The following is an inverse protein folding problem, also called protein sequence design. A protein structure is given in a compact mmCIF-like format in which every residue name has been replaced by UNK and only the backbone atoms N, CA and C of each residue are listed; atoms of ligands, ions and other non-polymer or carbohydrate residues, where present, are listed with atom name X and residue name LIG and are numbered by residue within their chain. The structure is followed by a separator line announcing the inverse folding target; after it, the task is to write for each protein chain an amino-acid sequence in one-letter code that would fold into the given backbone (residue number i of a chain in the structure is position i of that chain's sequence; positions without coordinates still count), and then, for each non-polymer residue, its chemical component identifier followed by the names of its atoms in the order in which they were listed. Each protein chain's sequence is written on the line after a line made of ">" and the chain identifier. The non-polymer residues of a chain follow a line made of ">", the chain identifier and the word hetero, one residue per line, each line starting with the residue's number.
data_IF_234671204311
#
_entry.id   IF_234671204311
#
_cell.length_a   1.000
_cell.length_b   1.000
_cell.length_c   1.000
_cell.angle_alpha   90.00
_cell.angle_beta   90.00
_cell.angle_gamma   90.00
#
_symmetry.space_group_name_H-M   'P 1'
#
loop_
_entity.id
_entity.type
_entity.pdbx_description
1 polymer ?
#
# COMPACT_ATOMS: atom_id res chain seq x y z
N UNK A 1 48.83 -14.09 80.63
CA UNK A 1 49.57 -12.84 80.91
C UNK A 1 48.66 -11.88 81.11
N UNK A 2 47.53 -11.26 81.74
CA UNK A 2 47.33 -9.37 81.77
C UNK A 2 47.01 -9.02 80.15
N UNK A 3 45.70 -8.59 79.61
CA UNK A 3 44.79 -7.69 80.52
C UNK A 3 44.94 -6.10 79.19
N UNK A 4 43.63 -6.29 78.43
CA UNK A 4 42.96 -5.01 78.55
C UNK A 4 42.60 -3.58 77.63
N UNK A 5 41.72 -3.74 77.21
CA UNK A 5 41.11 -2.59 76.81
C UNK A 5 41.70 -1.58 75.82
N UNK A 6 40.38 -1.02 75.45
CA UNK A 6 39.36 -0.28 75.38
C UNK A 6 38.62 0.26 73.83
N UNK A 7 37.69 0.50 73.54
CA UNK A 7 36.67 1.23 73.16
C UNK A 7 36.91 1.88 71.92
N UNK A 8 35.69 1.15 70.89
CA UNK A 8 34.68 2.38 70.70
C UNK A 8 34.73 3.56 69.93
N UNK A 9 34.55 3.33 68.21
CA UNK A 9 33.75 4.18 67.81
C UNK A 9 32.75 3.35 66.83
N UNK A 10 32.15 3.44 67.30
CA UNK A 10 30.24 2.96 66.32
C UNK A 10 30.26 4.10 65.08
N UNK A 11 30.63 3.53 63.85
CA UNK A 11 30.07 3.79 62.78
C UNK A 11 28.39 3.93 62.23
N UNK A 12 27.72 5.05 62.27
CA UNK A 12 25.93 4.64 62.13
C UNK A 12 26.25 4.53 60.54
N UNK A 13 25.47 3.43 60.31
CA UNK A 13 24.82 2.82 59.01
C UNK A 13 23.52 3.83 59.05
N UNK A 14 23.39 4.87 57.67
CA UNK A 14 22.50 5.43 57.43
C UNK A 14 20.99 4.15 57.58
N UNK A 15 19.87 5.05 58.33
CA UNK A 15 18.60 4.10 58.39
C UNK A 15 17.97 4.23 56.63
N UNK A 16 17.73 3.06 56.48
CA UNK A 16 17.07 3.15 54.85
C UNK A 16 15.90 3.94 55.12
N UNK A 17 14.83 4.10 54.75
CA UNK A 17 14.06 4.84 54.41
C UNK A 17 12.37 3.87 54.39
N UNK A 18 11.49 3.74 54.66
CA UNK A 18 10.60 2.56 54.42
C UNK A 18 10.29 3.37 53.39
N UNK A 19 9.65 2.70 51.70
CA UNK A 19 9.18 3.06 50.85
C UNK A 19 7.87 2.99 51.42
N UNK A 20 6.80 4.27 50.92
CA UNK A 20 5.71 4.45 51.06
C UNK A 20 4.94 3.12 50.17
N UNK A 21 4.45 2.14 51.14
CA UNK A 21 3.24 1.19 50.61
C UNK A 21 1.99 1.77 50.24
N UNK A 22 1.40 1.30 49.32
CA UNK A 22 0.20 1.64 48.42
C UNK A 22 -0.05 2.89 48.19
N UNK A 23 0.20 2.44 46.74
CA UNK A 23 -0.96 3.13 45.54
C UNK A 23 -0.99 2.01 44.73
N UNK A 24 -2.34 2.02 44.39
CA UNK A 24 -3.64 0.86 43.70
C UNK A 24 -2.79 1.21 41.67
N UNK A 25 -2.16 0.37 41.25
CA UNK A 25 -2.32 -0.24 40.23
C UNK A 25 -3.00 0.62 39.29
N UNK A 26 -3.52 1.61 39.01
CA UNK A 26 -4.78 1.94 37.81
C UNK A 26 -4.40 1.06 36.37
N UNK A 27 -5.14 0.18 36.37
CA UNK A 27 -5.17 -0.49 35.08
C UNK A 27 -5.67 0.08 34.06
N UNK A 28 -5.02 1.02 33.65
CA UNK A 28 -5.17 1.70 32.61
C UNK A 28 -4.09 2.48 31.34
N UNK A 29 -2.53 2.80 31.90
CA UNK A 29 -1.74 3.65 31.67
C UNK A 29 -1.05 2.86 30.30
N UNK A 30 -1.17 1.60 30.24
CA UNK A 30 -0.22 1.18 28.75
C UNK A 30 -1.05 1.29 27.51
N UNK A 31 -1.78 1.79 27.28
CA UNK A 31 -2.50 2.20 25.72
C UNK A 31 -2.81 3.79 25.32
N UNK A 32 -1.30 4.36 25.65
CA UNK A 32 -1.11 5.69 25.37
C UNK A 32 0.46 5.69 24.42
N UNK A 33 0.26 4.69 23.64
CA UNK A 33 0.93 5.23 22.24
C UNK A 33 0.15 6.18 21.92
N UNK A 34 0.18 7.27 21.62
CA UNK A 34 -0.33 8.42 21.39
C UNK A 34 -0.15 8.36 19.82
N UNK A 35 -1.22 8.59 19.23
CA UNK A 35 -1.39 8.53 17.58
C UNK A 35 0.29 9.29 17.37
N UNK A 36 0.70 9.00 16.68
CA UNK A 36 1.68 9.50 15.99
C UNK A 36 1.13 10.90 14.98
N UNK A 37 1.05 11.89 15.91
CA UNK A 37 0.39 12.96 14.70
C UNK A 37 1.46 13.14 13.87
N UNK A 38 1.20 12.79 12.60
CA UNK A 38 1.83 13.73 11.64
C UNK A 38 2.12 15.13 12.38
N UNK A 39 3.32 15.06 12.11
CA UNK A 39 3.97 16.72 12.27
C UNK A 39 3.14 17.72 12.48
N UNK A 40 1.98 18.22 13.14
CA UNK A 40 0.78 19.34 12.59
C UNK A 40 1.69 20.21 11.87
N UNK A 41 2.76 20.45 12.11
CA UNK A 41 3.53 21.97 11.11
C UNK A 41 3.69 22.20 10.16
N UNK A 42 2.90 21.54 9.20
CA UNK A 42 3.21 21.99 7.53
C UNK A 42 1.89 21.22 6.88
N UNK A 43 1.01 21.29 7.49
CA UNK A 43 -0.70 20.94 6.27
C UNK A 43 -0.64 22.32 5.98
N UNK A 44 -0.55 22.33 4.08
CA UNK A 44 -0.94 23.14 3.57
C UNK A 44 -2.05 23.97 4.55
N UNK A 45 -2.19 25.25 4.23
CA UNK A 45 -3.32 26.21 5.15
C UNK A 45 -4.53 25.55 4.51
N UNK A 46 -5.27 25.63 3.06
CA UNK A 46 -6.50 25.14 2.99
C UNK A 46 -6.85 23.46 3.68
N UNK A 47 -6.02 22.74 3.66
CA UNK A 47 -6.17 21.88 4.11
C UNK A 47 -6.39 21.47 5.57
N UNK A 48 -5.40 22.70 6.12
CA UNK A 48 -5.97 22.37 7.50
C UNK A 48 -7.46 23.44 8.11
N UNK A 49 -7.67 23.68 7.05
CA UNK A 49 -9.05 24.64 7.49
C UNK A 49 -10.20 23.56 7.03
N UNK A 50 -10.11 22.37 6.08
CA UNK A 50 -11.08 21.66 5.62
C UNK A 50 -10.61 20.58 6.94
N UNK A 51 -9.57 20.25 7.30
CA UNK A 51 -9.28 19.33 8.85
C UNK A 51 -10.42 19.92 10.02
N UNK A 52 -10.47 21.02 10.29
CA UNK A 52 -11.32 21.61 10.90
C UNK A 52 -12.67 21.75 11.01
N UNK A 53 -13.21 21.90 9.81
CA UNK A 53 -14.63 21.91 9.39
C UNK A 53 -14.75 20.18 9.46
N UNK A 54 -14.05 19.64 9.35
CA UNK A 54 -14.16 17.45 9.17
C UNK A 54 -14.65 17.69 10.58
N UNK A 55 -13.98 18.05 11.81
CA UNK A 55 -13.87 18.18 12.94
C UNK A 55 -14.88 18.33 13.92
N UNK A 56 -15.70 19.44 13.00
CA UNK A 56 -16.93 19.95 13.67
C UNK A 56 -18.15 18.90 12.88
N UNK A 57 -17.85 18.62 11.67
CA UNK A 57 -18.88 17.75 10.81
C UNK A 57 -18.90 16.33 11.62
N UNK A 58 -17.64 15.69 11.87
CA UNK A 58 -17.09 14.75 13.23
C UNK A 58 -18.18 14.46 14.05
N UNK A 59 -18.16 15.91 14.92
CA UNK A 59 -18.70 16.37 16.36
C UNK A 59 -20.74 15.90 15.81
N UNK A 60 -21.13 16.70 15.42
CA UNK A 60 -22.42 16.47 14.84
C UNK A 60 -23.22 14.70 14.23
N UNK A 61 -21.94 14.40 13.43
CA UNK A 61 -22.31 12.72 12.84
C UNK A 61 -22.38 11.78 13.99
N UNK A 62 -21.90 12.33 15.19
CA UNK A 62 -21.72 11.44 16.66
C UNK A 62 -23.66 11.11 17.22
N UNK A 63 -24.15 12.11 16.64
CA UNK A 63 -25.72 12.23 17.67
C UNK A 63 -26.25 10.98 17.56
N UNK A 64 -26.45 10.13 16.15
CA UNK A 64 -26.92 9.05 15.68
C UNK A 64 -26.16 8.46 15.27
N UNK A 65 -26.56 6.74 15.07
CA UNK A 65 -25.59 5.31 14.35
C UNK A 65 -25.59 5.59 13.13
N UNK A 66 -26.90 6.15 12.27
CA UNK A 66 -26.92 6.21 10.56
C UNK A 66 -26.07 7.51 10.28
N UNK A 67 -25.73 8.46 10.98
CA UNK A 67 -25.28 9.44 10.27
C UNK A 67 -23.65 9.55 10.68
N UNK A 68 -23.58 8.44 11.90
CA UNK A 68 -22.31 8.00 12.21
C UNK A 68 -21.46 7.32 10.98
N UNK A 69 -22.45 6.15 10.49
CA UNK A 69 -21.82 5.19 9.79
C UNK A 69 -21.79 5.67 7.92
N UNK A 70 -22.88 6.81 7.55
CA UNK A 70 -22.58 7.57 6.68
C UNK A 70 -21.28 8.30 6.87
N UNK A 71 -21.12 8.99 7.98
CA UNK A 71 -19.80 9.79 7.79
C UNK A 71 -18.65 8.92 7.88
N UNK A 72 -18.27 7.79 8.49
CA UNK A 72 -17.33 6.84 8.46
C UNK A 72 -17.33 6.25 6.63
N UNK A 73 -18.55 6.28 6.02
CA UNK A 73 -18.61 5.50 4.52
C UNK A 73 -17.98 6.59 3.42
N UNK A 74 -18.35 8.20 3.79
CA UNK A 74 -17.44 9.04 3.20
C UNK A 74 -16.50 8.95 3.46
N UNK A 75 -15.66 9.17 4.83
CA UNK A 75 -14.63 9.38 4.99
C UNK A 75 -13.56 8.27 4.42
N UNK A 76 -14.00 6.93 4.74
CA UNK A 76 -13.48 5.88 3.90
C UNK A 76 -13.11 6.07 2.57
N UNK A 77 -14.32 6.50 1.94
CA UNK A 77 -13.82 7.21 0.21
C UNK A 77 -13.14 7.96 0.14
N UNK A 78 -12.99 9.08 0.82
CA UNK A 78 -11.75 9.86 0.53
C UNK A 78 -10.72 9.77 0.91
N UNK A 79 -10.81 9.16 1.62
CA UNK A 79 -9.26 8.34 1.91
C UNK A 79 -8.82 7.48 1.00
N UNK A 80 -9.27 6.28 0.48
CA UNK A 80 -9.25 5.49 -1.16
C UNK A 80 -9.09 6.16 -2.38
N UNK A 81 -10.01 7.65 -1.96
CA UNK A 81 -9.12 8.13 -3.26
C UNK A 81 -8.35 9.36 -3.15
N UNK A 82 -7.90 9.50 -2.29
CA UNK A 82 -6.29 9.98 -1.90
C UNK A 82 -5.44 9.34 -2.31
N UNK A 83 -5.73 7.38 -1.75
CA UNK A 83 -4.87 6.59 -1.39
C UNK A 83 -4.39 6.24 -3.47
N UNK A 84 -5.50 6.27 -4.32
CA UNK A 84 -5.83 5.95 -5.52
C UNK A 84 -5.25 6.87 -6.29
N UNK A 85 -4.77 8.46 -5.64
CA UNK A 85 -4.23 9.43 -6.59
C UNK A 85 -3.84 9.41 -7.37
N UNK A 86 -2.26 8.82 -7.84
CA UNK A 86 -1.38 8.64 -8.70
C UNK A 86 -1.89 7.34 -9.85
N UNK A 87 -2.52 6.52 -9.53
CA UNK A 87 -2.95 5.83 -10.45
C UNK A 87 -4.28 6.47 -10.92
N UNK A 88 -5.31 7.07 -10.59
CA UNK A 88 -6.34 7.83 -10.81
C UNK A 88 -6.03 8.98 -11.63
N UNK A 89 -4.99 9.88 -11.75
CA UNK A 89 -4.14 10.67 -12.68
C UNK A 89 -4.05 9.85 -13.71
N UNK A 90 -2.44 8.83 -13.52
CA UNK A 90 -2.28 8.03 -14.86
C UNK A 90 -3.23 7.26 -15.19
N UNK A 91 -4.72 6.55 -15.29
CA UNK A 91 -5.76 6.55 -16.02
C UNK A 91 -6.53 7.66 -16.71
N UNK A 92 -6.45 8.48 -16.22
CA UNK A 92 -7.01 9.83 -16.41
C UNK A 92 -6.11 10.27 -17.88
N UNK A 93 -5.19 9.90 -17.65
CA UNK A 93 -4.39 10.76 -18.46
C UNK A 93 -4.04 9.53 -20.03
N UNK A 94 -4.17 8.49 -19.56
CA UNK A 94 -4.59 7.36 -20.50
C UNK A 94 -5.95 7.67 -21.50
N UNK A 95 -6.76 8.11 -20.74
CA UNK A 95 -8.26 8.14 -21.38
C UNK A 95 -8.12 9.62 -21.75
N UNK A 96 -7.81 10.50 -21.60
CA UNK A 96 -7.34 11.97 -22.21
C UNK A 96 -6.76 11.66 -23.10
N UNK A 97 -5.56 11.37 -23.57
CA UNK A 97 -4.73 11.18 -24.41
C UNK A 97 -5.50 10.08 -25.55
N UNK A 98 -6.02 9.14 -25.26
CA UNK A 98 -6.53 8.44 -26.34
C UNK A 98 -8.00 9.51 -26.92
N UNK A 99 -8.30 10.28 -26.34
CA UNK A 99 -9.45 10.99 -26.64
C UNK A 99 -9.34 12.09 -27.70
N UNK A 100 -8.02 12.83 -27.51
CA UNK A 100 -7.81 14.10 -27.24
C UNK A 100 -6.35 14.36 -27.88
N UNK A 101 -5.59 13.03 -28.22
CA UNK A 101 -4.11 13.25 -29.11
C UNK A 101 -4.05 13.28 -29.94
N UNK A 102 -3.01 14.26 -30.50
CA UNK A 102 -3.08 14.51 -32.07
C UNK A 102 -2.55 13.27 -32.84
N UNK A 103 -3.03 12.99 -34.06
CA UNK A 103 -2.71 12.38 -35.03
C UNK A 103 -1.78 12.96 -35.80
N UNK A 104 -0.03 12.46 -35.70
CA UNK A 104 0.94 13.23 -36.25
C UNK A 104 1.40 13.79 -35.33
N UNK A 105 0.90 14.35 -33.82
CA UNK A 105 1.68 14.93 -32.84
C UNK A 105 3.60 15.07 -33.10
N UNK A 106 3.84 15.78 -33.21
CA UNK A 106 5.95 15.56 -33.03
C UNK A 106 6.32 14.50 -31.96
N UNK A 107 5.50 14.62 -30.82
CA UNK A 107 5.99 13.75 -29.81
C UNK A 107 5.16 12.29 -29.85
N UNK A 108 5.27 11.37 -29.47
CA UNK A 108 4.61 9.97 -29.56
C UNK A 108 4.33 10.11 -28.38
N UNK A 109 2.69 9.36 -28.38
CA UNK A 109 1.73 9.36 -27.48
C UNK A 109 2.28 8.87 -25.77
N UNK A 110 3.38 7.92 -26.16
CA UNK A 110 3.86 6.93 -25.21
C UNK A 110 5.02 8.01 -24.45
N UNK A 111 5.71 8.42 -25.41
CA UNK A 111 7.04 9.64 -24.77
C UNK A 111 6.20 10.57 -23.69
N UNK A 112 5.10 11.20 -24.25
CA UNK A 112 4.25 12.13 -23.78
C UNK A 112 3.48 11.32 -22.56
N UNK A 113 3.30 10.49 -22.41
CA UNK A 113 3.17 9.42 -21.06
C UNK A 113 3.84 9.67 -19.94
N UNK A 114 5.07 9.10 -20.63
CA UNK A 114 6.22 9.15 -19.24
C UNK A 114 6.66 10.29 -19.13
N UNK A 115 6.31 11.35 -19.84
CA UNK A 115 7.00 13.20 -19.17
C UNK A 115 5.79 13.50 -18.49
N UNK A 116 4.53 13.04 -18.87
CA UNK A 116 3.44 13.18 -17.78
C UNK A 116 3.45 12.88 -16.46
N UNK A 117 3.82 11.28 -16.46
CA UNK A 117 3.56 10.40 -15.38
C UNK A 117 5.18 11.18 -14.49
N UNK A 118 5.95 11.13 -14.98
CA UNK A 118 7.45 12.36 -14.21
C UNK A 118 6.77 12.86 -13.92
N UNK A 119 6.02 14.26 -14.47
CA UNK A 119 5.42 15.66 -14.18
C UNK A 119 4.75 15.42 -12.77
N UNK A 120 3.85 14.31 -13.03
CA UNK A 120 2.82 14.30 -12.02
C UNK A 120 3.23 13.58 -10.68
N UNK A 121 4.72 12.74 -11.05
CA UNK A 121 4.97 12.24 -9.63
C UNK A 121 6.43 13.39 -8.66
N UNK A 122 6.97 14.34 -9.54
CA UNK A 122 7.12 15.28 -9.42
C UNK A 122 6.78 16.19 -8.55
N UNK A 123 5.60 16.86 -9.24
CA UNK A 123 4.39 17.62 -8.46
C UNK A 123 4.23 17.28 -7.30
N UNK A 124 3.62 15.77 -7.14
CA UNK A 124 3.12 15.21 -5.83
C UNK A 124 3.98 15.43 -4.81
N UNK A 125 5.52 15.17 -5.02
CA UNK A 125 6.49 15.10 -4.54
C UNK A 125 6.20 16.91 -3.73
N UNK A 126 6.55 17.82 -4.71
CA UNK A 126 6.85 19.09 -4.62
C UNK A 126 5.78 19.80 -4.13
N UNK A 127 4.49 19.22 -4.06
CA UNK A 127 3.45 19.80 -3.19
C UNK A 127 3.20 19.15 -2.13
N UNK A 128 3.79 18.25 -1.35
CA UNK A 128 4.03 17.21 -0.23
C UNK A 128 2.66 16.16 -0.50
N UNK A 129 2.58 16.03 -1.48
CA UNK A 129 0.91 15.27 -1.33
C UNK A 129 1.06 13.55 -1.51
N UNK A 130 2.88 13.17 -1.48
CA UNK A 130 3.84 12.04 -1.24
C UNK A 130 4.93 12.06 -0.14
N UNK A 131 4.93 11.06 0.42
CA UNK A 131 6.65 11.22 0.91
C UNK A 131 7.86 10.70 0.13
N UNK A 132 8.73 10.95 0.87
CA UNK A 132 9.78 10.16 0.18
C UNK A 132 9.62 8.78 0.49
N UNK A 133 9.31 8.09 1.26
CA UNK A 133 9.74 6.70 1.40
C UNK A 133 8.42 6.09 0.01
N UNK A 134 7.40 6.88 0.43
CA UNK A 134 6.20 6.52 -1.40
C UNK A 134 6.62 6.19 -2.64
N UNK A 135 7.87 7.37 -3.01
CA UNK A 135 8.61 7.57 -4.11
C UNK A 135 9.42 6.57 -4.23
N UNK A 136 10.26 6.31 -3.36
CA UNK A 136 10.90 4.97 -3.58
C UNK A 136 10.30 3.62 -3.23
N UNK A 137 9.07 3.79 -3.19
CA UNK A 137 8.34 2.37 -3.62
C UNK A 137 7.90 2.66 -4.73
N UNK A 138 7.71 3.60 -5.52
CA UNK A 138 7.08 3.50 -6.83
C UNK A 138 8.32 3.53 -7.42
N UNK A 139 9.94 4.23 -7.18
CA UNK A 139 10.48 3.62 -8.24
C UNK A 139 11.00 2.44 -8.03
N UNK A 140 10.86 1.55 -6.61
CA UNK A 140 10.80 0.19 -7.28
C UNK A 140 10.02 -0.76 -7.81
N UNK A 141 9.32 0.06 -7.43
CA UNK A 141 7.51 -1.35 -8.17
C UNK A 141 7.46 -0.72 -9.97
N UNK A 142 8.18 0.29 -10.12
CA UNK A 142 8.57 0.95 -11.67
C UNK A 142 9.82 0.30 -12.23
N UNK A 143 10.95 -0.38 -11.56
CA UNK A 143 11.79 -0.83 -11.99
C UNK A 143 11.70 -2.81 -11.91
N UNK A 144 10.94 -3.23 -11.23
CA UNK A 144 10.29 -4.38 -11.08
C UNK A 144 9.31 -4.66 -12.29
N UNK A 145 8.17 -4.04 -12.26
CA UNK A 145 7.36 -3.95 -13.16
C UNK A 145 8.10 -3.94 -14.77
N UNK A 146 8.57 -2.61 -14.82
CA UNK A 146 9.88 -3.09 -16.01
C UNK A 146 10.40 -3.84 -16.41
N UNK A 147 10.77 -5.01 -15.56
CA UNK A 147 11.89 -5.92 -16.15
C UNK A 147 10.49 -7.44 -16.45
N UNK A 148 9.21 -7.30 -15.55
CA UNK A 148 8.13 -7.90 -16.08
C UNK A 148 7.38 -7.92 -17.43
N UNK A 149 7.74 -6.55 -17.50
CA UNK A 149 6.93 -6.03 -18.84
C UNK A 149 7.59 -6.54 -20.06
N UNK A 150 9.13 -6.12 -19.70
CA UNK A 150 10.29 -6.73 -21.06
C UNK A 150 10.20 -7.70 -21.35
N UNK A 151 10.05 -9.08 -20.12
CA UNK A 151 10.04 -10.60 -20.39
C UNK A 151 8.79 -11.02 -21.09
N UNK A 152 7.38 -10.18 -20.89
CA UNK A 152 6.26 -11.05 -21.11
C UNK A 152 5.69 -10.25 -22.64
N UNK A 153 6.85 -9.14 -23.07
CA UNK A 153 6.63 -8.41 -24.55
C UNK A 153 7.10 -9.54 -24.96
N UNK A 154 8.22 -9.86 -24.93
CA UNK A 154 9.16 -10.62 -25.57
C UNK A 154 8.75 -12.62 -26.15
N UNK A 155 8.28 -12.72 -24.66
CA UNK A 155 6.93 -13.54 -25.10
C UNK A 155 5.69 -13.51 -25.57
N UNK A 156 5.37 -12.35 -26.19
CA UNK A 156 3.95 -12.18 -26.92
C UNK A 156 2.73 -12.27 -26.25
N UNK A 157 3.20 -12.34 -24.77
CA UNK A 157 1.72 -12.25 -23.82
C UNK A 157 0.84 -11.00 -24.01
N UNK A 158 1.72 -9.68 -24.38
CA UNK A 158 0.91 -8.47 -24.79
C UNK A 158 1.66 -7.83 -25.58
N UNK A 159 1.16 -6.65 -26.33
CA UNK A 159 2.06 -5.68 -26.96
C UNK A 159 1.50 -4.19 -27.08
N UNK A 160 2.44 -3.60 -27.27
CA UNK A 160 2.50 -1.91 -27.40
C UNK A 160 2.59 -1.61 -29.06
N UNK A 161 1.44 -1.04 -29.33
CA UNK A 161 0.57 -0.70 -30.23
C UNK A 161 1.96 -0.06 -31.44
N UNK A 162 1.92 1.33 -30.63
CA UNK A 162 2.46 2.67 -30.78
C UNK A 162 4.03 3.18 -30.87
N UNK A 163 4.82 3.63 -31.54
CA UNK A 163 6.26 3.97 -31.34
C UNK A 163 6.38 4.66 -30.29
N UNK A 164 7.16 4.88 -29.90
CA UNK A 164 8.10 5.58 -29.13
C UNK A 164 10.10 5.94 -29.12
N UNK A 165 9.78 6.81 -28.69
CA UNK A 165 11.55 6.61 -28.47
C UNK A 165 12.25 6.33 -26.76
N UNK A 166 10.89 6.82 -25.57
CA UNK A 166 11.21 6.37 -24.65
C UNK A 166 10.80 4.58 -24.21
N UNK A 167 11.29 4.03 -24.35
CA UNK A 167 11.09 2.50 -24.50
C UNK A 167 12.68 1.79 -24.36
N UNK A 168 12.43 0.66 -23.33
CA UNK A 168 13.64 -0.14 -23.24
C UNK A 168 13.39 -1.54 -23.11
N UNK A 169 13.88 -2.79 -24.28
CA UNK A 169 13.14 -4.00 -24.45
C UNK A 169 11.70 -3.94 -25.46
N UNK A 170 11.58 -2.99 -25.66
CA UNK A 170 10.28 -2.93 -26.90
C UNK A 170 8.84 -3.00 -26.37
N UNK A 171 9.22 -2.00 -24.55
CA UNK A 171 8.20 -1.96 -23.69
C UNK A 171 8.50 -0.05 -23.80
N UNK A 172 7.65 0.67 -23.39
CA UNK A 172 7.66 2.03 -23.24
C UNK A 172 7.57 2.00 -21.82
N UNK A 173 8.43 3.03 -21.46
CA UNK A 173 8.68 3.20 -20.03
C UNK A 173 7.71 3.80 -18.97
N UNK A 174 5.96 4.27 -19.68
CA UNK A 174 5.09 4.74 -19.12
C UNK A 174 4.64 3.48 -18.67
N UNK A 175 4.70 2.42 -18.77
CA UNK A 175 4.14 1.34 -18.03
C UNK A 175 4.54 0.53 -16.57
N UNK A 176 5.60 0.79 -16.64
CA UNK A 176 5.82 0.76 -14.95
C UNK A 176 5.48 1.64 -14.30
N UNK A 177 5.52 2.69 -14.40
CA UNK A 177 4.52 3.83 -13.89
C UNK A 177 2.65 3.24 -13.62
N UNK A 178 2.20 2.52 -14.27
CA UNK A 178 1.44 1.97 -14.22
C UNK A 178 1.21 0.37 -12.94
N UNK A 179 2.56 0.13 -12.77
CA UNK A 179 2.72 -1.48 -11.60
C UNK A 179 2.98 -0.10 -10.27
N UNK A 180 4.11 0.78 -10.74
CA UNK A 180 4.06 1.60 -9.28
C UNK A 180 2.92 1.98 -8.65
N UNK A 181 1.99 2.78 -9.63
CA UNK A 181 0.61 3.21 -9.15
C UNK A 181 0.02 2.19 -7.94
N UNK A 182 0.44 0.94 -8.14
CA UNK A 182 -0.27 -0.29 -7.56
C UNK A 182 0.26 0.06 -5.41
N UNK A 183 2.01 0.00 -6.16
CA UNK A 183 2.97 0.12 -5.07
C UNK A 183 2.69 1.98 -4.18
N UNK A 184 2.10 2.83 -4.97
CA UNK A 184 1.71 4.02 -4.25
C UNK A 184 0.95 3.66 -3.61
N UNK A 185 -0.44 3.06 -4.19
CA UNK A 185 -1.51 2.70 -3.25
C UNK A 185 -1.51 2.11 -2.18
N UNK A 186 -0.95 0.94 -2.09
CA UNK A 186 -0.56 0.11 -0.96
C UNK A 186 0.52 0.69 0.17
N UNK A 187 1.07 1.68 -0.18
CA UNK A 187 1.68 2.26 0.95
C UNK A 187 1.28 3.55 1.50
N UNK A 188 0.22 4.43 0.67
CA UNK A 188 -0.97 5.21 1.37
C UNK A 188 -1.32 4.79 1.94
N UNK A 189 -2.41 3.46 1.39
CA UNK A 189 -3.44 2.46 2.33
C UNK A 189 -2.38 2.54 3.82
N UNK A 190 -1.52 2.33 4.09
CA UNK A 190 -0.69 1.59 5.42
C UNK A 190 -0.55 2.97 6.18
N UNK A 191 -0.10 4.19 5.46
CA UNK A 191 -0.43 5.33 6.00
C UNK A 191 -1.12 5.91 6.63
N UNK A 192 -2.50 6.18 5.39
CA UNK A 192 -3.44 6.53 6.32
C UNK A 192 -4.61 5.76 7.07
N UNK A 193 -4.53 4.39 6.74
CA UNK A 193 -5.46 3.64 7.72
C UNK A 193 -5.14 3.11 8.88
N UNK A 194 -3.79 3.13 9.40
CA UNK A 194 -2.91 2.14 10.60
C UNK A 194 -3.66 1.02 10.52
N UNK A 195 -2.58 0.10 8.99
CA UNK A 195 -2.88 -1.21 9.30
C UNK A 195 -2.03 -1.67 10.62
N UNK A 196 -3.19 -2.91 11.20
CA UNK A 196 -2.49 -3.50 12.45
C UNK A 196 -3.32 -5.49 11.53
N UNK A 197 -2.52 -5.98 11.99
CA UNK A 197 -2.99 -7.24 11.46
C UNK A 197 -2.74 -8.10 12.85
N UNK A 198 -3.36 -9.22 12.59
CA UNK A 198 -4.30 -10.82 13.50
C UNK A 198 -2.93 -11.95 12.78
N UNK A 199 -2.89 -12.08 13.09
CA UNK A 199 -2.57 -13.71 12.50
C UNK A 199 -1.63 -13.66 10.91
N UNK A 200 -0.88 -12.41 11.15
CA UNK A 200 0.12 -12.37 9.83
C UNK A 200 1.25 -13.74 9.92
N UNK A 201 1.15 -13.62 9.17
CA UNK A 201 2.55 -14.76 8.65
C UNK A 201 3.71 -14.32 8.87
N UNK A 202 4.94 -14.76 9.38
CA UNK A 202 6.55 -14.03 9.25
C UNK A 202 6.61 -13.86 7.56
N UNK A 203 7.38 -12.23 7.70
CA UNK A 203 7.51 -11.91 6.46
C UNK A 203 8.27 -12.85 5.72
N UNK A 204 9.30 -13.60 5.81
CA UNK A 204 9.98 -14.41 5.30
C UNK A 204 9.06 -15.29 4.24
N UNK A 205 7.84 -15.90 4.84
CA UNK A 205 7.01 -16.80 4.52
C UNK A 205 6.11 -15.95 3.23
N UNK A 206 6.11 -14.82 3.03
CA UNK A 206 5.11 -13.60 2.85
C UNK A 206 5.81 -13.82 1.52
N UNK A 207 7.43 -13.41 2.07
CA UNK A 207 8.60 -13.03 0.77
C UNK A 207 8.68 -14.41 -0.10
N UNK A 208 8.99 -15.48 0.29
CA UNK A 208 9.24 -16.82 0.28
C UNK A 208 8.29 -17.35 -1.07
N UNK A 209 6.60 -16.88 -0.66
CA UNK A 209 5.43 -16.82 -1.95
C UNK A 209 5.83 -16.00 -2.56
N UNK A 210 5.77 -14.89 -2.71
CA UNK A 210 5.88 -13.70 -3.31
C UNK A 210 7.13 -13.79 -4.24
N UNK A 211 8.51 -14.37 -3.82
CA UNK A 211 9.75 -15.09 -4.72
C UNK A 211 9.09 -16.50 -5.94
N UNK A 212 7.99 -17.22 -4.80
CA UNK A 212 7.48 -18.55 -6.18
C UNK A 212 6.58 -17.48 -7.35
N UNK A 213 6.05 -16.73 -6.86
CA UNK A 213 4.51 -15.99 -7.86
C UNK A 213 5.56 -15.28 -8.68
N UNK A 214 6.43 -14.64 -8.73
CA UNK A 214 7.35 -13.94 -9.27
C UNK A 214 8.34 -14.75 -10.19
N UNK A 215 8.65 -15.96 -9.46
CA UNK A 215 9.06 -16.72 -10.84
C UNK A 215 8.57 -17.38 -11.25
N UNK A 216 6.91 -17.63 -10.82
CA UNK A 216 6.58 -18.63 -11.64
C UNK A 216 5.53 -17.79 -12.98
N UNK A 217 5.51 -16.43 -12.30
CA UNK A 217 4.83 -15.24 -13.72
C UNK A 217 5.87 -15.55 -14.92
N UNK A 218 7.29 -16.01 -14.78
CA UNK A 218 8.39 -15.95 -15.86
C UNK A 218 8.35 -17.55 -16.21
N UNK A 219 7.91 -18.18 -15.49
CA UNK A 219 8.65 -19.76 -15.93
C UNK A 219 7.07 -20.78 -16.55
N UNK A 220 6.01 -20.32 -16.43
CA UNK A 220 5.04 -20.77 -16.90
C UNK A 220 4.40 -20.95 -18.29
N UNK A 221 5.41 -20.48 -18.97
CA UNK A 221 5.50 -20.38 -20.62
C UNK A 221 6.70 -21.65 -21.19
N UNK A 222 7.44 -22.09 -20.34
CA UNK A 222 7.87 -23.22 -19.91
C UNK A 222 7.96 -24.30 -18.84
N UNK A 223 7.30 -24.18 -17.76
CA UNK A 223 7.14 -25.57 -17.15
C UNK A 223 5.44 -25.69 -16.75
N UNK A 224 5.35 -26.20 -16.37
CA UNK A 224 3.63 -26.74 -15.78
C UNK A 224 3.50 -25.40 -14.74
N UNK A 225 2.12 -24.75 -14.89
CA UNK A 225 2.01 -23.63 -14.62
C UNK A 225 1.46 -23.97 -12.85
N UNK A 226 2.13 -23.38 -12.04
CA UNK A 226 1.75 -23.51 -10.42
C UNK A 226 0.83 -22.27 -9.71
N UNK A 227 0.13 -21.83 -10.66
CA UNK A 227 -0.86 -21.49 -10.60
C UNK A 227 -1.74 -21.40 -9.02
N UNK A 228 -2.09 -22.78 -9.31
CA UNK A 228 -3.25 -23.77 -8.37
C UNK A 228 -2.87 -23.79 -7.37
N UNK A 229 -1.02 -24.19 -7.11
CA UNK A 229 -0.67 -24.09 -6.12
C UNK A 229 -0.28 -22.96 -4.96
N UNK A 230 0.11 -22.00 -5.77
CA UNK A 230 0.82 -20.36 -5.28
C UNK A 230 -0.96 -20.04 -4.94
N UNK A 231 -2.23 -20.65 -5.08
CA UNK A 231 -3.63 -19.89 -4.85
C UNK A 231 -3.46 -20.58 -3.12
N UNK A 232 -3.60 -21.98 -3.77
CA UNK A 232 -3.34 -22.67 -2.14
C UNK A 232 -2.44 -22.06 -1.00
N UNK A 233 -1.24 -22.07 -1.41
CA UNK A 233 -0.18 -21.49 -0.36
C UNK A 233 -0.66 -19.87 -0.05
N UNK A 234 -1.27 -19.47 -0.79
CA UNK A 234 -2.05 -17.78 -0.11
C UNK A 234 -3.29 -17.98 0.40
N UNK A 235 -4.14 -19.06 0.42
CA UNK A 235 -4.98 -19.51 0.92
C UNK A 235 -4.86 -19.73 2.29
N UNK A 236 -3.72 -21.13 2.30
CA UNK A 236 -3.17 -21.36 3.82
C UNK A 236 -2.51 -20.41 4.75
N UNK A 237 -1.73 -19.59 3.97
CA UNK A 237 -0.90 -18.01 4.73
C UNK A 237 -1.71 -17.48 4.87
N UNK A 238 -2.65 -16.74 3.98
CA UNK A 238 -3.37 -15.42 4.59
C UNK A 238 -4.94 -15.76 5.15
N UNK A 239 -5.11 -17.42 4.98
CA UNK A 239 -6.30 -17.40 5.41
C UNK A 239 -6.92 -17.20 6.42
N UNK A 240 -6.53 -17.15 7.85
CA UNK A 240 -6.73 -16.28 9.52
C UNK A 240 -5.78 -15.60 9.70
N UNK A 241 -5.70 -14.50 8.56
CA UNK A 241 -4.87 -13.27 8.19
C UNK A 241 -6.36 -12.24 8.63
N UNK A 242 -5.93 -10.92 9.15
CA UNK A 242 -7.27 -10.01 9.40
C UNK A 242 -6.21 -8.87 9.09
N UNK A 243 -6.82 -7.63 8.77
CA UNK A 243 -6.27 -6.18 8.58
C UNK A 243 -7.46 -5.43 9.51
N UNK A 244 -6.71 -5.00 10.39
CA UNK A 244 -7.42 -3.90 11.29
C UNK A 244 -7.07 -2.63 10.29
N UNK A 245 -7.84 -1.81 10.16
CA UNK A 245 -7.74 -0.65 9.65
C UNK A 245 -8.66 0.77 10.24
N UNK A 246 -8.05 2.08 10.51
CA UNK A 246 -8.97 3.21 11.05
C UNK A 246 -9.11 4.34 10.03
N UNK A 247 -10.38 4.28 9.92
CA UNK A 247 -11.33 5.21 9.09
C UNK A 247 -11.36 6.28 9.78
N UNK A 248 -11.38 6.44 11.26
CA UNK A 248 -12.13 7.51 11.96
C UNK A 248 -11.34 7.41 13.20
N UNK A 249 -12.22 6.83 14.38
CA UNK A 249 -11.89 6.44 15.53
C UNK A 249 -11.46 4.94 16.00
N UNK A 250 -12.46 4.28 15.33
CA UNK A 250 -12.28 3.09 15.80
C UNK A 250 -11.45 1.98 14.74
N UNK A 251 -10.97 0.94 15.39
CA UNK A 251 -10.36 0.14 14.14
C UNK A 251 -11.68 -0.80 13.48
N UNK A 252 -11.74 -0.79 12.23
CA UNK A 252 -12.42 -1.91 11.78
C UNK A 252 -11.67 -3.35 11.18
N UNK A 253 -12.52 -4.12 10.89
CA UNK A 253 -11.49 -5.15 10.58
C UNK A 253 -11.83 -5.95 9.41
N UNK A 254 -11.42 -6.54 8.49
CA UNK A 254 -11.75 -7.09 7.54
C UNK A 254 -10.60 -8.31 7.19
N UNK A 255 -11.11 -9.99 6.65
CA UNK A 255 -9.98 -10.53 6.02
C UNK A 255 -9.14 -10.09 4.99
N UNK A 256 -8.09 -10.14 5.39
CA UNK A 256 -6.93 -9.88 4.47
C UNK A 256 -7.01 -10.21 3.00
N UNK A 257 -7.26 -11.57 3.05
CA UNK A 257 -7.57 -12.02 1.05
C UNK A 257 -8.60 -11.52 0.51
N UNK A 258 -9.95 -10.93 1.52
CA UNK A 258 -11.18 -9.83 0.81
C UNK A 258 -10.28 -8.91 0.44
N UNK A 259 -9.20 -7.94 1.25
CA UNK A 259 -8.89 -6.84 0.78
C UNK A 259 -7.96 -7.01 -0.72
N UNK A 260 -7.05 -8.22 -0.88
CA UNK A 260 -6.35 -8.61 -1.99
C UNK A 260 -7.06 -8.90 -3.14
N UNK A 261 -8.74 -9.53 -2.45
CA UNK A 261 -9.58 -9.70 -4.03
C UNK A 261 -9.97 -8.42 -4.10
N UNK A 262 -10.47 -7.47 -3.71
CA UNK A 262 -11.14 -6.19 -4.07
C UNK A 262 -9.81 -5.32 -4.28
N UNK A 263 -8.69 -5.48 -4.33
CA UNK A 263 -7.70 -4.35 -5.17
C UNK A 263 -7.32 -5.25 -6.39
N UNK A 264 -7.44 -6.30 -6.02
CA UNK A 264 -7.18 -6.96 -7.58
C UNK A 264 -8.42 -6.77 -8.40
N UNK A 265 -9.66 -6.65 -8.08
CA UNK A 265 -10.89 -6.61 -8.89
C UNK A 265 -10.50 -5.19 -9.53
N UNK A 266 -9.98 -3.84 -9.08
CA UNK A 266 -9.69 -3.01 -9.31
C UNK A 266 -8.86 -2.45 -9.68
N UNK A 267 -7.58 -3.27 -10.10
CA UNK A 267 -6.37 -3.23 -11.19
C UNK A 267 -7.54 -3.95 -12.13
N UNK A 268 -8.06 -5.15 -12.08
CA UNK A 268 -8.58 -5.66 -13.08
C UNK A 268 -9.85 -4.83 -13.71
N UNK A 269 -9.97 -3.36 -13.14
CA UNK A 269 -11.23 -2.49 -13.91
C UNK A 269 -10.14 -1.47 -14.64
N UNK A 270 -8.57 -1.05 -13.69
CA UNK A 270 -8.05 -0.34 -14.65
C UNK A 270 -6.98 -1.05 -15.61
N UNK A 271 -7.14 -2.21 -16.10
CA UNK A 271 -6.25 -2.99 -16.97
C UNK A 271 -7.30 -3.03 -17.97
N UNK A 272 -8.92 -3.24 -17.99
CA UNK A 272 -9.80 -2.95 -18.89
C UNK A 272 -9.40 -1.56 -19.71
N UNK A 273 -9.44 -0.74 -18.75
CA UNK A 273 -9.74 0.67 -19.16
C UNK A 273 -7.82 1.25 -20.05
N UNK A 274 -6.93 0.55 -19.44
CA UNK A 274 -5.75 0.55 -20.49
C UNK A 274 -5.70 -0.18 -21.66
N UNK A 275 -6.53 -1.45 -21.59
CA UNK A 275 -6.60 -2.10 -23.03
C UNK A 275 -7.54 -1.35 -24.18
N UNK A 276 -8.60 -0.41 -23.52
CA UNK A 276 -9.49 0.09 -24.44
C UNK A 276 -8.98 1.37 -24.48
N UNK A 277 -8.24 1.91 -24.05
CA UNK A 277 -7.59 2.84 -24.61
C UNK A 277 -6.34 2.70 -25.52
N UNK A 278 -5.79 1.16 -26.05
CA UNK A 278 -4.92 1.16 -26.79
C UNK A 278 -3.65 1.60 -25.99
N UNK A 279 -3.43 1.28 -25.23
CA UNK A 279 -2.10 1.85 -24.03
C UNK A 279 -1.05 0.29 -24.43
N UNK A 280 -1.82 -0.77 -24.12
CA UNK A 280 -1.30 -2.20 -24.99
C UNK A 280 -2.33 -2.99 -25.27
N UNK A 281 -2.22 -4.29 -26.13
CA UNK A 281 -3.46 -4.63 -25.95
C UNK A 281 -2.84 -6.47 -26.35
N UNK A 282 -3.75 -7.14 -25.90
CA UNK A 282 -3.72 -8.54 -25.46
C UNK A 282 -3.86 -9.19 -27.30
N UNK A 283 -3.08 -10.36 -27.33
CA UNK A 283 -3.36 -11.42 -28.85
C UNK A 283 -4.77 -11.38 -28.87
N UNK A 284 -6.00 -11.44 -28.07
CA UNK A 284 -7.33 -11.61 -28.31
C UNK A 284 -8.22 -10.56 -28.61
N UNK A 285 -7.05 -9.55 -28.70
CA UNK A 285 -7.98 -7.61 -28.59
C UNK A 285 -7.26 -7.73 -30.32
N UNK A 286 -6.82 -8.15 -31.16
CA UNK A 286 -6.33 -7.69 -32.65
C UNK A 286 -7.20 -7.43 -33.39
N UNK A 287 -8.44 -7.86 -33.26
CA UNK A 287 -9.28 -7.08 -34.05
C UNK A 287 -10.28 -6.40 -33.94
N UNK A 288 -9.99 -5.98 -32.31
CA UNK A 288 -10.98 -5.04 -31.97
C UNK A 288 -10.86 -5.33 -30.37
N UNK A 289 -11.56 -4.18 -29.54
CA UNK A 289 -11.30 -3.94 -28.24
C UNK A 289 -12.44 -5.14 -27.50
N UNK A 290 -12.05 -5.96 -26.54
CA UNK A 290 -13.20 -7.13 -25.65
C UNK A 290 -12.62 -7.05 -24.47
N UNK A 291 -13.47 -7.13 -23.68
CA UNK A 291 -13.28 -7.32 -21.73
C UNK A 291 -12.17 -8.17 -21.88
N UNK A 292 -11.37 -7.69 -20.88
CA UNK A 292 -10.21 -8.67 -20.80
C UNK A 292 -10.84 -9.84 -19.81
N UNK A 293 -10.16 -10.93 -20.27
CA UNK A 293 -10.50 -11.97 -19.53
C UNK A 293 -10.41 -12.16 -17.95
N UNK A 294 -11.52 -12.57 -17.39
CA UNK A 294 -11.58 -13.00 -16.08
C UNK A 294 -10.39 -13.69 -15.42
N UNK A 295 -9.94 -14.39 -16.28
CA UNK A 295 -8.46 -15.82 -16.03
C UNK A 295 -7.48 -14.80 -15.33
N UNK A 296 -7.33 -13.11 -15.58
CA UNK A 296 -6.34 -12.25 -15.37
C UNK A 296 -6.67 -12.08 -13.74
N UNK A 297 -8.33 -12.01 -13.25
CA UNK A 297 -7.99 -11.36 -12.13
C UNK A 297 -7.55 -12.22 -11.39
N UNK A 298 -7.40 -13.90 -11.46
CA UNK A 298 -6.40 -14.32 -10.84
C UNK A 298 -5.32 -14.10 -10.47
N UNK A 299 -4.36 -13.89 -11.71
CA UNK A 299 -2.58 -13.58 -12.12
C UNK A 299 -2.91 -12.08 -11.07
N UNK A 300 -3.73 -10.99 -11.39
CA UNK A 300 -3.69 -9.90 -10.84
C UNK A 300 -3.86 -10.23 -8.82
N UNK A 301 -4.44 -11.18 -8.07
CA UNK A 301 -4.50 -11.64 -6.96
C UNK A 301 -3.12 -12.02 -6.54
N UNK A 302 -2.82 -12.73 -7.35
CA UNK A 302 -1.07 -13.26 -7.03
C UNK A 302 0.38 -11.72 -7.08
N UNK A 303 -0.56 -11.14 -8.07
CA UNK A 303 0.05 -10.18 -8.35
C UNK A 303 0.48 -8.46 -7.16
N UNK A 304 -0.89 -8.62 -7.09
CA UNK A 304 -1.43 -8.31 -5.74
C UNK A 304 -0.50 -8.58 -4.37
N UNK A 305 -0.29 -10.05 -4.18
CA UNK A 305 0.71 -10.55 -2.83
C UNK A 305 2.17 -10.18 -3.25
N UNK A 306 2.47 -10.31 -4.49
CA UNK A 306 3.97 -9.60 -4.45
C UNK A 306 3.99 -8.27 -4.28
N UNK A 307 3.22 -7.55 -4.53
CA UNK A 307 2.92 -6.28 -4.26
C UNK A 307 2.66 -5.60 -2.68
N UNK A 308 2.06 -6.31 -1.96
CA UNK A 308 1.86 -6.49 -0.80
C UNK A 308 3.23 -6.42 0.22
N UNK A 309 3.75 -7.86 -0.56
CA UNK A 309 5.32 -8.67 0.07
C UNK A 309 6.31 -7.00 0.19
N UNK A 310 6.21 -6.53 -1.15
CA UNK A 310 7.66 -5.51 -0.97
C UNK A 310 7.19 -4.32 -0.17
N UNK A 311 5.72 -4.03 -0.38
CA UNK A 311 5.59 -2.62 0.69
C UNK A 311 5.81 -2.91 2.07
N UNK A 312 5.52 -4.11 2.29
CA UNK A 312 5.46 -5.11 4.13
C UNK A 312 6.97 -5.42 4.09
N UNK A 313 7.48 -5.52 3.36
CA UNK A 313 9.18 -5.52 3.59
C UNK A 313 9.92 -4.23 3.88
N UNK A 314 9.30 -2.84 3.29
CA UNK A 314 9.65 -2.12 3.26
C UNK A 314 8.97 -1.00 5.02
N UNK A 315 7.78 -1.06 5.11
CA UNK A 315 7.10 -0.56 6.36
C UNK A 315 6.74 -1.68 7.94
N UNK A 316 6.93 -2.77 7.44
CA UNK A 316 6.82 -4.36 8.55
C UNK A 316 5.57 -3.75 8.91
N UNK A 317 4.72 -5.15 9.01
CA UNK A 317 3.66 -5.03 9.54
C UNK A 317 3.43 -5.40 11.57
N UNK A 318 2.90 -4.21 11.53
CA UNK A 318 2.60 -4.20 13.04
C UNK A 318 1.54 -5.15 13.31
N UNK A 319 1.69 -5.86 14.55
CA UNK A 319 0.95 -6.68 15.15
C UNK A 319 -0.40 -6.03 16.11
N UNK A 320 -1.42 -6.10 16.35
CA UNK A 320 -1.92 -6.58 17.42
C UNK A 320 -1.98 -6.74 18.46
N UNK A 321 -1.34 -6.41 19.47
CA UNK A 321 -1.26 -6.79 20.87
C UNK A 321 -2.57 -7.21 21.59
N UNK A 322 -2.03 -7.94 21.70
CA UNK A 322 -3.63 -8.00 22.87
C UNK A 322 -3.26 -7.68 23.92
N UNK A 323 -3.89 -7.09 24.58
CA UNK A 323 -4.09 -6.94 26.30
C UNK A 323 -3.75 -8.14 26.80
N UNK A 324 -2.86 -8.20 27.69
CA UNK A 324 -2.44 -9.72 28.49
C UNK A 324 -4.39 -9.65 28.94
N UNK A 325 -4.52 -10.39 29.35
CA UNK A 325 -5.97 -10.61 29.87
C UNK A 325 -5.59 -11.02 31.59
#
# INVERSE_FOLDING_TARGET
>A
MQRRLSRTAAERKPHARPRPTGEPDEPGAHLALGPRTPSAARIWAPLARFVEQEARIGSWARQHRTTQALYEFIRFGIKQAWACLFGALLLGLLLATHLVYPRGAWLARYDFLVLAAVAIQVAMLAFRLETREEAQVIFLFHAVGTAMEIFKTSVGSWLYPETSLLRIGGVPLFSGFMYAAIGSYIARCWRLFDFRFTHHPPLWTVTALAIGIYVNFFTHHYLPDARVVLFALTAVLFGRCWVHFRVWRDHRRMPLLLGFGLVALFIWFAENIGTFTAAWRYPSQRLGWSVVSTGKLGAWLLLMIVSYALVALLNGPQRVVKPDR
#
